data_IF_251118462038
#
_entry.id   IF_251118462038
#
_cell.length_a   1.000
_cell.length_b   1.000
_cell.length_c   1.000
_cell.angle_alpha   90.00
_cell.angle_beta   90.00
_cell.angle_gamma   90.00
#
_symmetry.space_group_name_H-M   'P 1'
#
loop_
_entity.id
_entity.type
_entity.pdbx_description
1 polymer ?
#
# COMPACT_ATOMS: atom_id res chain seq x y z
N UNK A 1 -30.82 -44.24 63.11
CA UNK A 1 -30.57 -42.68 61.87
C UNK A 1 -29.59 -43.27 61.40
N UNK A 2 -29.86 -43.90 59.78
CA UNK A 2 -30.52 -42.73 58.80
C UNK A 2 -29.14 -42.99 57.51
N UNK A 3 -29.40 -43.20 56.60
CA UNK A 3 -28.22 -43.63 55.49
C UNK A 3 -27.95 -42.51 55.09
N UNK A 4 -26.41 -42.21 54.37
CA UNK A 4 -26.06 -42.56 52.73
C UNK A 4 -24.90 -42.60 52.32
N UNK A 5 -24.63 -43.46 51.43
CA UNK A 5 -23.79 -43.72 50.17
C UNK A 5 -23.30 -41.92 49.58
N UNK A 6 -22.41 -41.99 49.33
CA UNK A 6 -21.91 -40.98 47.71
C UNK A 6 -20.78 -41.13 47.67
N UNK A 7 -20.42 -41.43 46.59
CA UNK A 7 -18.76 -41.78 46.23
C UNK A 7 -18.77 -40.30 45.32
N UNK A 8 -17.72 -39.69 44.41
CA UNK A 8 -17.58 -38.65 43.82
C UNK A 8 -16.46 -37.79 44.46
N UNK A 9 -14.76 -37.23 44.01
CA UNK A 9 -14.52 -37.38 42.78
C UNK A 9 -12.75 -36.77 42.68
N UNK A 10 -12.22 -37.70 42.60
CA UNK A 10 -10.75 -37.29 41.81
C UNK A 10 -11.08 -35.89 41.14
N UNK A 11 -10.68 -34.84 41.72
CA UNK A 11 -10.27 -33.68 40.85
C UNK A 11 -8.75 -33.49 40.14
N UNK A 12 -8.58 -34.00 39.13
CA UNK A 12 -7.38 -33.65 38.32
C UNK A 12 -7.39 -32.12 38.10
N UNK A 13 -6.55 -31.50 38.68
CA UNK A 13 -6.10 -30.04 37.88
C UNK A 13 -5.46 -30.41 36.17
N UNK A 14 -6.21 -30.25 35.39
CA UNK A 14 -5.30 -30.04 34.37
C UNK A 14 -4.82 -28.34 34.15
N UNK A 15 -3.75 -28.40 34.34
CA UNK A 15 -3.18 -27.05 33.94
C UNK A 15 -3.03 -26.88 32.66
N UNK A 16 -3.73 -26.56 31.74
CA UNK A 16 -3.64 -25.99 30.52
C UNK A 16 -2.80 -25.19 30.07
N UNK A 17 -1.07 -25.85 30.28
CA UNK A 17 -0.43 -24.29 29.51
C UNK A 17 -0.89 -24.30 28.38
N UNK A 18 -1.16 -23.29 28.42
CA UNK A 18 -1.45 -21.88 27.21
C UNK A 18 -0.11 -21.82 26.75
N UNK A 19 0.54 -22.60 26.05
CA UNK A 19 1.63 -22.28 25.32
C UNK A 19 1.72 -20.77 24.23
N UNK A 20 1.97 -19.92 24.73
CA UNK A 20 1.78 -18.51 24.10
C UNK A 20 2.95 -19.12 22.99
N UNK A 21 2.86 -18.96 22.27
CA UNK A 21 3.93 -19.11 21.23
C UNK A 21 4.64 -17.32 21.64
N UNK A 22 5.48 -17.42 22.09
CA UNK A 22 6.72 -15.88 22.48
C UNK A 22 6.85 -15.54 21.05
N UNK A 23 5.87 -14.58 20.08
CA UNK A 23 6.27 -13.55 18.93
C UNK A 23 7.29 -13.06 19.31
N UNK A 24 8.52 -14.01 18.36
CA UNK A 24 9.80 -13.52 18.82
C UNK A 24 10.29 -11.81 18.41
N UNK A 25 10.52 -11.10 19.97
CA UNK A 25 10.32 -9.87 19.71
C UNK A 25 11.63 -9.28 18.74
N UNK A 26 10.77 -8.31 17.82
CA UNK A 26 11.53 -7.60 16.93
C UNK A 26 12.90 -6.40 17.63
N UNK A 27 13.92 -6.60 17.02
CA UNK A 27 15.01 -5.64 17.66
C UNK A 27 14.61 -4.31 17.91
N UNK A 28 15.09 -3.29 18.75
CA UNK A 28 14.84 -2.06 18.66
C UNK A 28 15.72 -1.22 17.97
N UNK A 29 16.05 -0.27 17.53
CA UNK A 29 16.51 0.63 17.08
C UNK A 29 17.52 1.94 18.49
N UNK A 30 18.91 2.06 18.49
CA UNK A 30 19.44 3.20 19.32
C UNK A 30 18.87 4.43 18.46
N UNK A 31 19.05 5.48 19.16
CA UNK A 31 18.94 6.71 19.05
C UNK A 31 19.96 6.95 18.12
N UNK A 32 20.68 6.54 17.55
CA UNK A 32 21.22 6.18 15.95
C UNK A 32 21.09 5.20 15.13
N UNK A 33 20.25 4.73 14.82
CA UNK A 33 19.72 4.01 13.74
C UNK A 33 20.41 2.84 14.30
N UNK A 34 21.15 1.60 15.28
CA UNK A 34 21.69 0.86 15.50
C UNK A 34 20.63 -0.31 16.28
N UNK A 35 20.93 -1.48 15.60
CA UNK A 35 19.96 -2.41 16.19
C UNK A 35 20.47 -2.71 17.60
N UNK A 36 19.24 -2.54 18.56
CA UNK A 36 19.86 -3.08 20.35
C UNK A 36 18.87 -4.16 20.36
N UNK A 37 20.10 -5.13 20.69
CA UNK A 37 19.28 -6.59 21.28
C UNK A 37 19.06 -7.08 22.99
N UNK A 38 19.13 -5.75 23.33
CA UNK A 38 18.32 -5.73 24.64
C UNK A 38 17.19 -5.47 25.08
N UNK A 39 15.84 -6.63 24.95
CA UNK A 39 14.82 -7.01 25.85
C UNK A 39 14.89 -7.07 26.85
N UNK A 40 15.44 -6.30 27.86
CA UNK A 40 15.74 -6.51 29.37
C UNK A 40 16.41 -7.76 29.87
N UNK A 41 16.79 -8.07 30.65
CA UNK A 41 17.65 -9.34 31.00
C UNK A 41 17.37 -10.57 30.31
N UNK A 42 17.30 -10.63 29.63
CA UNK A 42 17.37 -12.29 28.88
C UNK A 42 17.54 -11.70 27.23
N UNK A 43 19.21 -12.12 26.92
CA UNK A 43 19.32 -11.93 25.60
C UNK A 43 18.62 -13.30 24.80
N UNK A 44 16.93 -12.76 24.56
CA UNK A 44 16.54 -13.07 23.61
C UNK A 44 17.10 -12.61 22.29
N UNK A 45 17.72 -13.14 21.06
CA UNK A 45 18.00 -13.45 20.04
C UNK A 45 16.74 -12.68 19.58
N UNK A 46 16.28 -11.44 19.34
CA UNK A 46 14.94 -10.84 18.39
C UNK A 46 15.79 -10.76 17.11
N UNK A 47 14.47 -11.27 16.44
CA UNK A 47 14.29 -10.91 14.76
C UNK A 47 14.82 -9.55 14.26
N UNK A 48 15.85 -9.63 13.45
CA UNK A 48 16.23 -8.74 12.73
C UNK A 48 15.50 -8.09 11.77
N UNK A 49 14.40 -6.74 12.11
CA UNK A 49 13.67 -6.44 10.47
C UNK A 49 14.21 -6.83 9.57
N UNK A 50 13.01 -7.14 8.85
CA UNK A 50 13.26 -7.16 7.06
C UNK A 50 14.33 -6.34 6.29
N UNK A 51 15.01 -6.28 5.94
CA UNK A 51 15.76 -5.41 4.36
C UNK A 51 14.87 -4.05 4.37
N UNK A 52 15.30 -2.42 4.55
CA UNK A 52 14.81 -1.58 4.54
C UNK A 52 14.55 -1.80 3.04
N UNK A 53 13.13 -1.43 2.22
CA UNK A 53 12.48 -1.22 0.97
C UNK A 53 13.35 -0.11 0.38
N UNK A 54 14.13 -0.66 -1.30
CA UNK A 54 14.37 -0.06 -1.62
C UNK A 54 13.69 1.33 -1.90
N UNK A 55 14.94 2.96 -2.22
CA UNK A 55 13.71 4.18 -1.97
C UNK A 55 13.49 4.53 -0.76
N UNK A 56 13.39 3.86 0.22
CA UNK A 56 13.14 4.14 1.45
C UNK A 56 14.26 5.03 2.37
N UNK A 57 14.01 6.06 2.96
CA UNK A 57 14.96 6.20 4.53
C UNK A 57 14.21 5.81 5.72
N UNK A 58 15.49 5.34 6.17
CA UNK A 58 14.61 5.36 7.94
C UNK A 58 14.86 6.36 8.69
N UNK A 59 13.88 6.71 9.41
CA UNK A 59 14.06 7.75 10.42
C UNK A 59 14.26 7.08 11.17
N UNK A 60 15.07 8.08 12.25
CA UNK A 60 15.57 7.94 13.65
C UNK A 60 14.79 6.74 14.55
N UNK A 61 13.06 6.97 14.36
CA UNK A 61 12.11 6.09 15.07
C UNK A 61 12.39 4.72 14.91
N UNK A 62 13.41 4.41 13.56
CA UNK A 62 13.24 3.08 12.29
C UNK A 62 12.19 2.86 12.08
N UNK A 63 11.41 3.77 11.55
CA UNK A 63 9.85 3.63 10.74
C UNK A 63 10.47 4.51 9.18
N UNK A 64 10.20 4.22 8.36
CA UNK A 64 10.24 4.51 6.77
C UNK A 64 9.66 5.59 6.34
N UNK A 65 10.50 6.78 5.77
CA UNK A 65 9.75 7.86 5.01
C UNK A 65 10.05 7.62 3.34
N UNK A 66 9.24 7.78 2.70
CA UNK A 66 8.88 7.81 1.18
C UNK A 66 8.27 8.80 0.44
N UNK A 67 8.80 9.97 0.35
CA UNK A 67 8.04 10.66 -0.38
C UNK A 67 7.79 10.39 -1.99
N UNK A 68 8.94 9.95 -2.64
CA UNK A 68 8.92 9.68 -4.00
C UNK A 68 9.50 8.48 -4.19
N UNK A 69 8.91 7.48 -4.73
CA UNK A 69 9.55 5.98 -5.34
C UNK A 69 10.02 6.68 -6.91
N UNK A 70 11.10 5.91 -7.41
CA UNK A 70 11.12 5.24 -8.88
C UNK A 70 9.75 4.85 -9.74
N UNK A 71 9.67 5.66 -10.82
CA UNK A 71 8.60 5.10 -11.55
C UNK A 71 8.85 4.21 -12.43
N UNK A 72 8.28 2.80 -12.64
CA UNK A 72 8.57 1.49 -13.59
C UNK A 72 7.50 2.25 -14.65
N UNK A 73 8.52 1.21 -16.08
CA UNK A 73 7.19 1.34 -16.92
C UNK A 73 6.02 0.66 -16.83
N UNK A 74 4.93 1.84 -16.96
CA UNK A 74 3.87 1.22 -16.95
C UNK A 74 3.21 0.12 -17.78
N UNK A 75 3.68 0.32 -18.98
CA UNK A 75 3.24 -1.36 -20.05
C UNK A 75 4.16 -1.83 -19.80
N UNK A 76 4.81 -3.36 -19.58
CA UNK A 76 5.93 -3.92 -19.75
C UNK A 76 5.25 -5.06 -20.26
N UNK A 77 4.17 -5.26 -20.22
CA UNK A 77 4.18 -6.86 -21.23
C UNK A 77 3.11 -6.41 -22.46
N UNK A 78 2.79 -5.84 -22.42
CA UNK A 78 1.77 -5.72 -23.87
C UNK A 78 2.34 -5.82 -25.27
N UNK A 79 3.55 -6.11 -25.05
CA UNK A 79 4.10 -6.69 -26.37
C UNK A 79 4.14 -7.92 -26.74
N UNK A 80 3.34 -8.64 -25.86
CA UNK A 80 2.92 -10.57 -26.12
C UNK A 80 1.49 -10.85 -26.72
N UNK A 81 0.68 -9.69 -26.09
CA UNK A 81 -1.01 -9.77 -26.47
C UNK A 81 -1.85 -8.48 -25.24
N UNK A 82 -2.27 -8.44 -25.71
CA UNK A 82 -3.10 -7.41 -24.66
C UNK A 82 -3.57 -8.07 -23.38
N UNK A 83 -4.04 -7.85 -21.95
CA UNK A 83 -4.38 -8.68 -21.03
C UNK A 83 -5.51 -9.02 -21.66
N UNK A 84 -5.60 -10.63 -21.24
CA UNK A 84 -6.78 -11.19 -21.21
C UNK A 84 -7.97 -11.11 -20.85
N UNK A 85 -9.27 -10.69 -21.19
CA UNK A 85 -10.70 -9.61 -20.86
C UNK A 85 -10.50 -10.19 -19.08
N UNK A 86 -11.51 -9.45 -18.54
CA UNK A 86 -11.37 -9.82 -17.25
C UNK A 86 -11.34 -10.84 -16.26
N UNK A 87 -10.38 -11.21 -15.63
CA UNK A 87 -10.98 -12.79 -14.90
C UNK A 87 -12.22 -12.63 -14.25
N UNK A 88 -12.86 -13.95 -14.62
CA UNK A 88 -14.32 -14.26 -13.60
C UNK A 88 -14.08 -14.77 -12.60
N UNK A 89 -12.94 -14.97 -12.24
CA UNK A 89 -12.50 -15.39 -10.80
C UNK A 89 -12.96 -14.86 -9.39
N UNK A 90 -13.47 -15.56 -8.50
CA UNK A 90 -14.52 -15.27 -6.94
C UNK A 90 -13.18 -14.67 -6.42
N UNK A 91 -13.13 -13.56 -5.98
CA UNK A 91 -11.96 -12.90 -5.73
C UNK A 91 -11.46 -13.52 -3.78
N UNK A 92 -10.32 -14.06 -3.55
CA UNK A 92 -10.30 -14.86 -2.34
C UNK A 92 -9.26 -14.18 -1.43
N UNK A 93 -9.48 -13.82 -0.24
CA UNK A 93 -8.66 -13.17 1.06
C UNK A 93 -7.37 -14.39 1.23
N UNK A 94 -5.82 -13.63 0.43
CA UNK A 94 -5.14 -14.20 0.61
C UNK A 94 -3.55 -13.71 1.13
N UNK A 95 -3.68 -12.88 1.94
CA UNK A 95 -2.99 -11.82 2.77
C UNK A 95 -3.16 -11.26 4.07
N UNK A 96 -2.64 -10.75 4.75
CA UNK A 96 -2.70 -9.84 5.63
C UNK A 96 -2.61 -8.20 5.09
N UNK A 97 -3.39 -7.27 5.71
CA UNK A 97 -3.02 -6.02 5.17
C UNK A 97 -1.18 -5.19 5.18
N UNK A 98 -1.30 -5.77 6.01
CA UNK A 98 0.25 -5.35 6.40
C UNK A 98 1.07 -6.16 6.89
N UNK A 99 2.31 -6.96 5.67
CA UNK A 99 2.50 -8.12 6.18
C UNK A 99 3.64 -8.06 7.28
N UNK A 100 4.06 -9.48 8.00
CA UNK A 100 4.98 -9.40 9.44
C UNK A 100 6.15 -8.57 9.30
N UNK A 101 6.83 -9.14 7.83
CA UNK A 101 8.06 -8.32 7.39
C UNK A 101 8.42 -7.22 7.80
N UNK A 102 6.78 -6.20 7.11
CA UNK A 102 6.54 -4.61 7.18
C UNK A 102 6.44 -4.03 8.38
N UNK A 103 5.65 -5.09 9.15
CA UNK A 103 5.51 -4.50 10.45
C UNK A 103 5.91 -3.43 11.59
N UNK A 104 6.82 -4.07 11.48
CA UNK A 104 8.48 -2.71 11.94
C UNK A 104 8.10 -1.71 11.58
N UNK A 105 8.51 -1.50 9.91
CA UNK A 105 9.07 -0.27 9.82
C UNK A 105 7.36 1.33 9.47
N UNK A 106 6.07 0.51 9.75
CA UNK A 106 4.70 0.96 9.60
C UNK A 106 4.07 0.71 11.20
N UNK A 107 3.81 2.38 11.09
CA UNK A 107 3.38 2.84 12.56
C UNK A 107 1.90 2.38 12.33
N UNK A 108 0.86 2.68 11.63
CA UNK A 108 -0.29 2.68 11.75
C UNK A 108 -0.57 2.32 9.90
N UNK A 109 -1.68 1.12 9.76
CA UNK A 109 -2.72 0.60 8.65
C UNK A 109 -3.77 1.47 9.12
N UNK A 110 -4.02 2.18 9.05
CA UNK A 110 -5.87 1.62 9.78
C UNK A 110 -6.33 1.45 8.15
N UNK A 111 -7.57 0.50 8.05
CA UNK A 111 -8.06 -0.39 6.99
C UNK A 111 -9.74 -0.36 7.60
N UNK A 112 -10.45 -0.33 6.63
CA UNK A 112 -11.91 -0.58 6.85
C UNK A 112 -12.05 -2.31 6.81
N UNK A 113 -12.82 -2.37 7.82
CA UNK A 113 -13.33 -3.95 8.76
C UNK A 113 -14.04 -4.66 7.52
N UNK A 114 -14.83 -4.15 6.39
CA UNK A 114 -15.39 -4.51 5.44
C UNK A 114 -15.36 -4.43 3.96
N UNK A 115 -15.68 -5.21 3.18
CA UNK A 115 -15.49 -4.20 1.76
C UNK A 115 -16.32 -3.22 1.60
N UNK A 116 -16.01 -1.92 0.95
CA UNK A 116 -16.83 -0.68 0.32
C UNK A 116 -17.32 -1.78 -0.46
N UNK A 117 -19.24 -1.51 -0.17
CA UNK A 117 -20.38 -2.15 -0.98
C UNK A 117 -20.16 -1.72 -2.59
N UNK A 118 -21.38 -1.37 -3.03
CA UNK A 118 -21.54 -1.35 -4.79
C UNK A 118 -21.22 0.35 -4.32
N UNK A 119 -19.61 1.25 -4.55
CA UNK A 119 -19.57 2.25 -4.60
C UNK A 119 -19.57 2.83 -5.69
N UNK A 120 -20.08 4.04 -6.63
CA UNK A 120 -19.71 4.33 -7.91
C UNK A 120 -18.23 4.84 -7.93
N UNK A 121 -17.38 4.22 -8.84
CA UNK A 121 -16.31 4.28 -8.51
C UNK A 121 -15.82 5.99 -9.86
N UNK A 122 -16.03 6.78 -9.04
CA UNK A 122 -15.47 8.42 -9.71
C UNK A 122 -13.61 7.80 -9.60
N UNK A 123 -12.97 7.66 -10.28
CA UNK A 123 -11.58 7.53 -10.70
C UNK A 123 -10.79 8.45 -10.49
N UNK A 124 -10.95 8.89 -9.24
CA UNK A 124 -10.21 10.04 -8.79
C UNK A 124 -8.44 9.20 -8.71
N UNK A 125 -7.27 9.90 -8.66
CA UNK A 125 -6.04 9.82 -9.03
C UNK A 125 -5.32 10.50 -7.74
N UNK A 126 -4.65 9.55 -6.48
CA UNK A 126 -4.22 10.68 -5.56
C UNK A 126 -2.79 10.09 -5.83
N UNK A 127 -1.59 10.68 -5.11
CA UNK A 127 -0.48 10.19 -4.34
C UNK A 127 -0.54 9.46 -3.12
N UNK A 128 -0.08 8.70 -2.01
CA UNK A 128 0.08 8.42 -1.53
C UNK A 128 1.59 7.98 -0.38
N UNK A 129 2.01 9.17 0.03
CA UNK A 129 2.91 8.84 0.71
C UNK A 129 3.21 8.50 1.84
N UNK A 130 4.81 7.87 2.07
CA UNK A 130 4.84 7.56 3.90
C UNK A 130 5.53 8.35 4.58
N UNK A 131 5.91 8.96 5.43
CA UNK A 131 5.97 9.83 6.84
C UNK A 131 6.12 9.09 7.70
N UNK A 132 7.18 8.73 8.53
CA UNK A 132 7.46 8.34 10.07
C UNK A 132 6.36 6.86 10.04
N UNK A 133 6.57 6.61 9.38
CA UNK A 133 5.55 5.01 8.92
C UNK A 133 3.71 5.55 9.19
N UNK A 134 3.20 6.54 9.23
CA UNK A 134 2.09 6.78 8.56
C UNK A 134 2.02 6.76 7.31
N UNK A 135 1.19 7.07 6.38
CA UNK A 135 0.04 7.25 5.33
C UNK A 135 -0.40 8.38 5.06
N UNK A 136 -0.07 9.14 4.34
CA UNK A 136 -1.17 10.55 3.97
C UNK A 136 -1.50 10.87 2.79
N UNK A 137 -2.42 10.95 2.19
CA UNK A 137 -2.75 11.35 0.70
C UNK A 137 -1.92 12.83 0.70
N UNK A 138 -1.21 12.87 0.14
CA UNK A 138 -0.66 14.20 -0.82
C UNK A 138 -1.19 15.22 -1.66
N UNK A 139 -1.62 16.33 -0.65
CA UNK A 139 -2.42 17.28 -1.02
C UNK A 139 -1.70 18.31 -1.20
N UNK A 140 -2.12 19.36 -2.23
CA UNK A 140 -1.50 20.26 -2.37
C UNK A 140 -2.17 21.48 -0.90
N UNK A 141 -1.06 21.42 -0.25
CA UNK A 141 -1.13 21.83 1.38
C UNK A 141 -0.43 21.15 2.92
N UNK A 142 -0.47 22.62 3.57
CA UNK A 142 0.53 21.99 4.53
C UNK A 142 -0.29 21.08 5.74
N UNK A 143 -1.30 20.23 5.49
CA UNK A 143 -1.69 19.37 6.48
C UNK A 143 -2.99 18.05 5.80
N UNK A 144 -1.82 17.63 4.98
CA UNK A 144 -2.15 15.91 4.62
C UNK A 144 -3.05 15.37 5.22
N UNK A 145 -4.35 14.73 5.02
CA UNK A 145 -4.63 14.11 5.88
C UNK A 145 -4.33 12.58 5.97
N UNK A 146 -4.28 11.83 7.04
CA UNK A 146 -3.89 10.20 6.93
C UNK A 146 -5.04 9.69 6.38
N UNK A 147 -4.10 8.89 5.03
CA UNK A 147 -5.46 7.54 4.55
C UNK A 147 -6.13 6.66 5.48
N UNK A 148 -7.27 6.19 5.30
CA UNK A 148 -7.70 5.06 5.84
C UNK A 148 -8.27 4.06 4.53
N UNK A 149 -7.44 3.17 4.53
CA UNK A 149 -7.09 2.13 3.29
C UNK A 149 -8.70 1.21 2.96
N UNK A 150 -9.29 0.74 2.21
CA UNK A 150 -10.36 0.39 1.34
C UNK A 150 -9.81 -1.65 2.27
N UNK A 151 -10.84 -2.20 2.42
CA UNK A 151 -10.47 -3.74 2.75
C UNK A 151 -9.62 -4.42 1.82
N UNK A 152 -9.62 -4.20 0.94
CA UNK A 152 -8.61 -4.99 -0.21
C UNK A 152 -7.52 -4.63 -0.53
N UNK A 153 -6.91 -3.61 0.17
CA UNK A 153 -5.50 -3.14 0.26
C UNK A 153 -4.45 -3.87 0.78
N UNK A 154 -3.23 -4.09 0.68
CA UNK A 154 -2.52 -5.09 1.10
C UNK A 154 -1.26 -4.06 1.09
N UNK A 155 0.23 -4.02 1.91
CA UNK A 155 1.21 -3.55 1.54
C UNK A 155 2.11 -4.61 0.94
N UNK A 156 2.90 -4.78 0.18
CA UNK A 156 3.70 -5.52 -0.69
C UNK A 156 5.18 -4.58 -0.73
N UNK A 157 5.86 -5.97 -1.13
CA UNK A 157 7.41 -5.75 -2.02
C UNK A 157 7.21 -5.87 -3.19
N UNK A 158 7.82 -5.00 -4.33
CA UNK A 158 7.39 -5.56 -5.83
C UNK A 158 8.51 -6.28 -6.28
N UNK A 159 8.53 -6.60 -7.47
CA UNK A 159 9.38 -7.51 -7.88
C UNK A 159 10.92 -6.85 -8.07
N UNK A 160 11.03 -5.44 -8.06
CA UNK A 160 12.21 -4.62 -7.93
C UNK A 160 12.63 -4.37 -6.27
N UNK A 161 12.02 -4.53 -5.35
CA UNK A 161 12.26 -4.27 -4.05
C UNK A 161 11.93 -2.99 -3.48
N UNK A 162 10.90 -2.53 -4.24
CA UNK A 162 9.76 -1.17 -3.60
C UNK A 162 9.23 -1.22 -2.88
N UNK A 163 8.65 -0.65 -1.75
CA UNK A 163 7.59 -0.59 -1.04
C UNK A 163 5.94 -0.23 -1.63
N UNK A 164 4.90 -1.08 -2.13
CA UNK A 164 4.10 -0.84 -2.66
C UNK A 164 2.65 -1.00 -2.03
N UNK A 165 1.65 -0.56 -2.81
CA UNK A 165 0.04 -1.37 -2.57
C UNK A 165 -0.09 -2.10 -3.34
N UNK A 166 -0.83 -3.21 -3.16
CA UNK A 166 -1.06 -4.74 -3.73
C UNK A 166 -2.54 -4.67 -3.28
N UNK A 167 -3.50 -5.61 -3.89
CA UNK A 167 -4.29 -6.43 -3.85
C UNK A 167 -4.14 -7.51 -2.46
N UNK A 168 -5.37 -7.28 -1.46
CA UNK A 168 -5.38 -8.69 -0.35
C UNK A 168 -6.05 -9.71 -0.91
N UNK A 169 -6.64 -9.84 -2.38
CA UNK A 169 -7.17 -10.78 -2.70
C UNK A 169 -6.12 -11.04 -4.01
N UNK A 170 -6.54 -12.37 -4.09
CA UNK A 170 -6.30 -13.47 -5.36
C UNK A 170 -7.33 -13.79 -6.16
N UNK A 171 -6.99 -13.95 -7.45
CA UNK A 171 -6.12 -13.01 -8.07
C UNK A 171 -6.18 -11.95 -8.05
N UNK A 172 -4.75 -11.32 -7.99
CA UNK A 172 -4.34 -9.88 -8.11
C UNK A 172 -5.36 -9.05 -9.28
N UNK A 173 -6.47 -8.48 -8.69
CA UNK A 173 -7.23 -7.24 -9.83
C UNK A 173 -6.99 -5.87 -9.51
N UNK A 174 -6.04 -5.54 -8.55
CA UNK A 174 -6.02 -3.96 -7.97
C UNK A 174 -4.68 -3.55 -8.95
N UNK A 175 -3.51 -4.72 -9.03
CA UNK A 175 -2.57 -4.36 -9.62
C UNK A 175 -1.40 -4.39 -8.38
N UNK A 176 -0.33 -3.58 -8.54
CA UNK A 176 0.66 -3.28 -7.19
C UNK A 176 1.35 -1.50 -7.81
N UNK A 177 0.81 -0.59 -7.03
CA UNK A 177 1.70 0.96 -7.46
C UNK A 177 2.63 1.17 -6.10
N UNK A 178 3.67 1.35 -6.48
CA UNK A 178 5.14 2.20 -5.13
C UNK A 178 4.25 3.13 -4.60
N UNK A 179 4.41 3.10 -3.40
CA UNK A 179 4.09 4.20 -2.61
C UNK A 179 5.16 5.51 -3.15
N UNK A 180 4.74 6.65 -3.21
CA UNK A 180 4.97 7.64 -3.23
C UNK A 180 4.70 8.05 -4.79
N UNK A 181 3.77 6.83 -5.82
CA UNK A 181 3.48 7.25 -7.01
C UNK A 181 1.69 7.64 -6.78
N UNK A 182 1.24 8.48 -7.97
CA UNK A 182 0.16 8.37 -7.94
C UNK A 182 -0.57 6.83 -8.20
N UNK A 183 -1.73 6.89 -7.17
CA UNK A 183 -2.51 5.42 -7.31
C UNK A 183 -4.07 5.70 -7.78
N UNK A 184 -4.75 4.94 -8.32
CA UNK A 184 -6.41 5.41 -8.42
C UNK A 184 -6.73 4.99 -7.13
N UNK A 185 -7.36 5.84 -6.34
CA UNK A 185 -8.10 6.01 -5.14
C UNK A 185 -9.42 6.06 -5.54
N UNK A 186 -10.19 5.93 -6.23
CA UNK A 186 -11.85 6.16 -6.19
C UNK A 186 -12.59 7.00 -5.67
N UNK A 187 -13.41 7.31 -5.37
CA UNK A 187 -13.94 7.99 -4.37
C UNK A 187 -13.29 8.38 -2.70
N UNK A 188 -13.12 9.65 -2.21
CA UNK A 188 -12.40 9.79 -1.04
C UNK A 188 -13.50 10.78 0.01
N UNK A 189 -13.84 10.55 1.05
CA UNK A 189 -14.37 10.90 1.95
C UNK A 189 -14.23 11.93 2.74
N UNK A 190 -15.03 12.83 2.62
CA UNK A 190 -14.98 13.90 3.63
C UNK A 190 -14.07 14.12 4.86
N UNK A 191 -12.88 14.85 5.08
CA UNK A 191 -11.66 14.54 6.36
C UNK A 191 -12.56 14.41 7.51
N UNK A 192 -12.12 13.63 8.35
CA UNK A 192 -12.78 13.63 9.62
C UNK A 192 -11.29 13.14 10.83
N UNK A 193 -11.94 13.29 12.18
CA UNK A 193 -11.27 13.43 13.17
C UNK A 193 -11.05 11.69 13.00
N UNK A 194 -8.92 11.34 13.42
CA UNK A 194 -8.63 10.59 13.69
C UNK A 194 -9.23 9.54 14.89
N UNK A 195 -9.31 8.07 14.43
CA UNK A 195 -9.39 7.68 16.11
C UNK A 195 -8.51 7.72 16.95
N UNK A 196 -8.51 7.73 18.01
CA UNK A 196 -7.90 7.80 19.16
C UNK A 196 -6.49 7.27 19.02
N UNK A 197 -6.51 6.08 18.87
CA UNK A 197 -5.35 4.95 18.78
C UNK A 197 -4.68 5.36 17.30
N UNK A 198 -5.10 5.98 16.43
CA UNK A 198 -4.25 6.28 15.06
C UNK A 198 -3.92 7.73 15.54
N UNK A 199 -4.57 8.44 16.07
CA UNK A 199 -3.78 9.67 16.79
C UNK A 199 -3.26 9.66 17.64
N UNK A 200 -2.61 8.98 18.85
CA UNK A 200 -2.02 8.33 19.49
C UNK A 200 -0.23 7.95 18.83
N UNK A 201 -0.82 7.04 17.75
CA UNK A 201 0.70 6.64 16.65
C UNK A 201 0.99 7.43 15.91
N UNK A 202 0.06 8.65 14.59
CA UNK A 202 0.21 9.01 13.79
C UNK A 202 0.11 10.86 13.84
N UNK A 203 -0.09 11.08 14.87
CA UNK A 203 -0.57 12.58 15.47
C UNK A 203 -2.08 13.15 15.20
N UNK A 204 -2.64 14.36 15.95
CA UNK A 204 -3.83 14.76 15.23
C UNK A 204 -4.00 15.32 14.25
N UNK A 205 -3.95 14.16 13.04
CA UNK A 205 -4.40 14.62 11.78
C UNK A 205 -5.42 14.34 11.40
N UNK A 206 -6.14 14.75 10.35
CA UNK A 206 -7.59 14.59 9.94
C UNK A 206 -7.40 13.14 8.68
N UNK A 207 -8.52 12.51 8.85
CA UNK A 207 -8.03 11.31 8.20
C UNK A 207 -9.33 11.32 7.12
N UNK A 208 -9.18 10.63 6.13
CA UNK A 208 -9.85 10.43 4.75
C UNK A 208 -9.61 9.12 4.16
N UNK A 209 -10.97 8.47 4.18
CA UNK A 209 -11.28 7.41 3.68
C UNK A 209 -11.39 6.69 2.28
N UNK A 210 -10.47 6.09 1.61
CA UNK A 210 -10.33 6.44 -0.32
C UNK A 210 -11.07 4.39 0.07
N UNK A 211 -11.63 4.36 -1.56
CA UNK A 211 -12.10 3.58 -1.80
C UNK A 211 -11.91 2.19 -2.65
N UNK A 212 -10.47 2.69 -3.02
CA UNK A 212 -9.81 1.47 -3.95
C UNK A 212 -8.09 1.97 -3.81
N UNK A 213 -7.04 1.53 -3.95
CA UNK A 213 -5.47 1.92 -3.98
C UNK A 213 -5.05 0.93 -5.13
N UNK A 214 -5.35 1.34 -6.48
CA UNK A 214 -4.77 0.55 -7.30
C UNK A 214 -3.95 0.80 -8.48
N UNK A 215 -3.22 0.18 -9.23
CA UNK A 215 -2.24 1.09 -10.34
C UNK A 215 -3.18 1.81 -11.41
N UNK A 216 -2.83 2.89 -11.20
CA UNK A 216 -3.53 3.62 -12.71
C UNK A 216 -3.15 2.99 -14.46
N UNK A 217 -2.12 2.77 -14.24
CA UNK A 217 -2.26 1.72 -15.69
C UNK A 217 -2.30 0.22 -15.59
N UNK A 218 -2.66 -0.11 -14.92
CA UNK A 218 -2.90 -2.00 -14.49
C UNK A 218 -4.05 -2.31 -15.96
N UNK A 219 -4.57 -1.01 -16.42
CA UNK A 219 -6.08 -1.02 -17.30
C UNK A 219 -5.51 -0.32 -18.63
N UNK A 220 -4.69 -0.53 -19.42
CA UNK A 220 -4.02 0.25 -20.50
C UNK A 220 -5.53 0.42 -21.00
N UNK A 221 -6.48 0.12 -21.07
CA UNK A 221 -7.75 0.99 -22.03
C UNK A 221 -8.24 1.91 -20.22
N UNK A 222 -7.91 1.68 -19.38
CA UNK A 222 -8.13 3.18 -18.45
C UNK A 222 -7.40 4.13 -18.60
N UNK A 223 -6.06 4.07 -18.61
CA UNK A 223 -5.34 5.04 -19.21
C UNK A 223 -5.29 5.52 -20.01
N UNK A 224 -5.61 4.75 -21.89
CA UNK A 224 -5.96 5.77 -22.58
C UNK A 224 -6.72 4.84 -23.55
N UNK A 225 -8.12 5.04 -23.26
CA UNK A 225 -8.71 4.73 -24.28
C UNK A 225 -8.75 4.37 -25.57
N UNK A 226 -7.91 5.85 -26.26
CA UNK A 226 -7.47 6.06 -27.41
C UNK A 226 -5.81 5.41 -27.85
N UNK A 227 -5.19 4.99 -27.31
CA UNK A 227 -4.13 4.33 -27.21
C UNK A 227 -4.06 3.24 -28.58
N UNK A 228 -4.49 2.38 -27.91
CA UNK A 228 -5.26 0.73 -28.87
C UNK A 228 -5.77 1.69 -30.44
N UNK A 229 -6.64 2.35 -30.13
CA UNK A 229 -7.36 2.88 -31.82
C UNK A 229 -5.98 4.03 -32.54
N UNK A 230 -5.17 4.68 -32.12
CA UNK A 230 -3.99 5.67 -32.54
C UNK A 230 -3.26 4.54 -33.20
N UNK A 231 -2.73 3.63 -32.58
CA UNK A 231 -2.08 2.75 -32.67
C UNK A 231 -2.22 2.31 -33.94
N UNK A 232 -3.73 1.55 -34.08
CA UNK A 232 -4.20 0.76 -35.17
C UNK A 232 -4.41 2.07 -36.57
N UNK A 233 -4.37 3.14 -36.49
CA UNK A 233 -4.05 4.41 -37.29
C UNK A 233 -3.31 5.07 -37.93
N UNK A 234 -2.28 4.81 -36.74
CA UNK A 234 -0.43 5.79 -36.82
C UNK A 234 0.17 4.77 -38.26
N UNK A 235 -0.20 3.46 -38.47
CA UNK A 235 0.71 2.22 -39.01
C UNK A 235 1.91 1.98 -38.11
N UNK A 236 2.24 2.59 -36.60
CA UNK A 236 3.19 2.27 -35.93
C UNK A 236 2.95 0.70 -35.79
N UNK A 237 4.29 0.09 -35.21
CA UNK A 237 3.76 -1.36 -34.75
C UNK A 237 3.53 -0.95 -33.18
N UNK A 238 2.83 -2.14 -32.80
CA UNK A 238 2.39 -2.37 -31.16
C UNK A 238 3.44 -1.79 -30.12
N UNK A 239 4.71 -2.36 -30.25
CA UNK A 239 5.94 -2.08 -29.28
C UNK A 239 6.01 -0.66 -29.88
N UNK A 240 6.38 0.09 -30.51
CA UNK A 240 6.49 1.31 -31.11
C UNK A 240 5.32 2.38 -30.26
N UNK A 241 4.39 2.47 -30.31
CA UNK A 241 3.54 2.76 -29.39
C UNK A 241 3.48 2.63 -28.05
N UNK A 242 3.63 1.47 -27.58
CA UNK A 242 3.90 0.86 -26.14
C UNK A 242 4.91 2.12 -25.51
N UNK A 243 6.32 2.13 -26.40
CA UNK A 243 7.11 2.53 -26.10
C UNK A 243 7.16 4.34 -25.94
N UNK A 244 5.86 4.61 -26.63
CA UNK A 244 5.87 6.27 -26.51
C UNK A 244 5.07 6.51 -25.36
N UNK A 245 3.90 5.40 -25.18
CA UNK A 245 3.27 5.87 -23.86
C UNK A 245 3.92 6.19 -22.83
N UNK A 246 4.72 4.71 -22.43
CA UNK A 246 6.01 4.41 -21.48
C UNK A 246 6.45 5.95 -21.11
N UNK A 247 7.10 6.23 -22.37
CA UNK A 247 8.07 7.77 -22.22
C UNK A 247 6.91 8.95 -21.88
N UNK A 248 5.55 8.86 -22.29
CA UNK A 248 4.77 10.23 -21.55
C UNK A 248 4.02 9.95 -20.56
N UNK A 249 3.80 8.99 -19.96
CA UNK A 249 3.38 8.60 -18.28
C UNK A 249 4.54 8.60 -17.40
N UNK A 250 5.81 7.79 -17.70
CA UNK A 250 6.82 8.67 -17.21
C UNK A 250 7.16 9.69 -17.30
N UNK A 251 7.07 10.73 -17.58
CA UNK A 251 7.32 12.24 -17.87
C UNK A 251 6.14 12.47 -17.21
N UNK A 252 5.02 12.48 -17.34
CA UNK A 252 3.95 13.17 -16.90
C UNK A 252 3.82 12.53 -15.29
N UNK A 253 4.18 11.50 -14.73
CA UNK A 253 4.46 11.04 -13.46
C UNK A 253 5.52 11.56 -12.49
N UNK A 254 6.84 12.03 -13.38
CA UNK A 254 7.97 12.71 -13.04
C UNK A 254 7.33 14.27 -12.75
N UNK A 255 6.82 14.91 -13.59
CA UNK A 255 6.34 15.88 -13.66
C UNK A 255 5.50 16.33 -12.31
N UNK A 256 4.23 15.84 -12.27
CA UNK A 256 3.99 15.58 -10.88
C UNK A 256 4.21 15.37 -9.64
N UNK A 257 5.16 14.65 -9.69
CA UNK A 257 6.03 14.37 -8.56
C UNK A 257 7.54 15.73 -8.54
N UNK A 258 7.66 16.33 -9.79
CA UNK A 258 8.30 17.71 -9.45
C UNK A 258 7.58 19.22 -9.19
N UNK A 259 5.95 18.94 -9.68
CA UNK A 259 5.21 19.81 -9.04
C UNK A 259 4.70 19.93 -7.72
N UNK A 260 4.61 18.79 -7.34
CA UNK A 260 4.66 18.44 -5.18
C UNK A 260 5.67 18.65 -4.84
N UNK A 261 6.82 18.44 -4.66
CA UNK A 261 8.07 17.97 -3.94
C UNK A 261 8.68 19.28 -4.55
N UNK A 262 8.70 20.26 -5.91
CA UNK A 262 10.05 21.36 -6.01
C UNK A 262 9.70 22.10 -6.52
N UNK A 263 8.16 22.34 -7.28
CA UNK A 263 7.56 23.65 -7.51
C UNK A 263 6.41 23.67 -8.25
N UNK A 264 5.60 23.97 -7.22
CA UNK A 264 3.82 23.86 -7.73
C UNK A 264 3.53 24.05 -9.40
N UNK A 265 4.46 25.49 -9.96
CA UNK A 265 3.89 25.89 -10.36
C UNK A 265 4.00 25.51 -11.94
N UNK A 266 4.68 24.69 -12.12
CA UNK A 266 5.37 23.86 -13.62
C UNK A 266 3.71 22.93 -13.99
N UNK A 267 3.78 23.34 -15.46
CA UNK A 267 2.36 23.11 -16.05
C UNK A 267 2.74 21.42 -16.08
N UNK A 268 1.26 20.70 -16.40
CA UNK A 268 1.26 19.74 -16.29
C UNK A 268 1.56 18.66 -17.44
N UNK A 269 2.22 17.73 -17.95
CA UNK A 269 1.88 16.83 -18.78
C UNK A 269 0.47 16.25 -19.50
N UNK A 270 -0.03 16.81 -20.54
CA UNK A 270 -1.04 15.93 -20.68
C UNK A 270 -0.66 14.94 -21.89
N UNK A 271 -0.47 13.87 -21.37
CA UNK A 271 -0.56 13.05 -22.01
C UNK A 271 -1.54 12.47 -23.59
N UNK A 272 -2.52 12.90 -23.82
CA UNK A 272 -3.70 12.99 -24.72
C UNK A 272 -3.05 13.82 -25.87
N UNK A 273 -2.87 15.17 -25.66
CA UNK A 273 -2.07 16.26 -26.14
C UNK A 273 -1.04 15.72 -27.37
N UNK A 274 -0.06 14.44 -27.06
CA UNK A 274 0.84 13.79 -27.84
C UNK A 274 0.19 13.30 -28.76
N UNK A 275 -1.29 12.63 -28.86
CA UNK A 275 -1.76 11.82 -29.88
C UNK A 275 -2.63 12.46 -30.58
N UNK A 276 -2.49 13.88 -30.84
CA UNK A 276 -3.45 14.66 -31.81
C UNK A 276 -4.78 14.58 -32.03
N UNK A 277 -5.10 15.02 -31.06
CA UNK A 277 -6.81 15.32 -30.39
C UNK A 277 -6.70 16.41 -30.43
#
# INVERSE_FOLDING_TARGET
MMRICTALTAAVFLAACTQFEDEAALCTFDENGRLILEAGNAIAACVEPASIPVGATQERSGRLTILEAPLPPPFSELDKEWTPGPVTDEPKLARPPVPPVLSYYIRAFPQAKEPAGDVLDLGSQHTIVLRDGCFFLDREGDNDPLVHFPYGTALTIDDEGYLAFGSRYEPDRMGTVRVGLSAETGWFSEPSAASPELAAACGDHKVVSVTTVTDPFAWPERFNPALRRYGERSGDRPAQIIRRANACAVRQAQREADRRLRDPNLEPIDCNLFWGF
#
